data_IF_158475641793
#
_entry.id   IF_158475641793
#
_cell.length_a   1.000
_cell.length_b   1.000
_cell.length_c   1.000
_cell.angle_alpha   90.00
_cell.angle_beta   90.00
_cell.angle_gamma   90.00
#
_symmetry.space_group_name_H-M   'P 1'
#
loop_
_entity.id
_entity.type
_entity.pdbx_description
1 polymer ?
#
# COMPACT_ATOMS: atom_id res chain seq x y z
N UNK A 1 5.48 -3.52 18.64
CA UNK A 1 3.94 -2.94 17.98
C UNK A 1 3.89 -2.71 16.47
N UNK A 2 5.21 -2.33 15.89
CA UNK A 2 4.48 -1.54 14.51
C UNK A 2 5.11 -3.13 13.97
N UNK A 3 5.63 -4.03 14.15
CA UNK A 3 6.19 -4.65 13.31
C UNK A 3 5.25 -6.27 13.39
N UNK A 4 4.44 -6.37 14.06
CA UNK A 4 3.02 -7.23 14.18
C UNK A 4 2.37 -6.82 13.49
N UNK A 5 1.84 -5.37 13.43
CA UNK A 5 0.38 -5.05 12.42
C UNK A 5 0.87 -5.20 10.86
N UNK A 6 2.44 -5.18 10.18
CA UNK A 6 2.98 -5.29 9.35
C UNK A 6 3.08 -6.55 8.84
N UNK A 7 3.29 -7.33 9.40
CA UNK A 7 3.24 -8.88 9.49
C UNK A 7 1.69 -9.26 9.37
N UNK A 8 1.06 -8.77 10.01
CA UNK A 8 -0.35 -9.44 9.89
C UNK A 8 -1.11 -8.73 8.48
N UNK A 9 -0.67 -7.31 7.83
CA UNK A 9 -1.13 -6.93 7.04
C UNK A 9 -0.70 -7.79 5.75
N UNK A 10 0.70 -8.04 5.41
CA UNK A 10 1.19 -8.92 4.64
C UNK A 10 0.86 -10.28 5.03
N UNK A 11 0.72 -10.97 5.98
CA UNK A 11 -0.36 -12.48 5.92
C UNK A 11 -2.15 -12.13 4.92
N UNK A 12 -2.54 -10.83 5.47
CA UNK A 12 -3.46 -11.04 4.60
C UNK A 12 -3.54 -10.82 3.72
N UNK A 13 -2.55 -10.16 3.08
CA UNK A 13 -2.24 -9.51 1.15
C UNK A 13 -1.93 -11.12 0.62
N UNK A 14 -1.17 -11.74 1.21
CA UNK A 14 -1.18 -12.74 0.43
C UNK A 14 -1.98 -13.92 0.66
N UNK A 15 -2.79 -14.23 1.56
CA UNK A 15 -4.11 -14.83 1.49
C UNK A 15 -5.05 -14.18 0.37
N UNK A 16 -4.88 -12.48 0.54
CA UNK A 16 -5.88 -12.51 -0.89
C UNK A 16 -5.32 -13.01 -2.15
N UNK A 17 -3.83 -13.22 -2.81
CA UNK A 17 -3.48 -13.05 -3.84
C UNK A 17 -3.51 -14.37 -3.65
N UNK A 18 -3.58 -15.35 -3.08
CA UNK A 18 -3.95 -17.29 -3.31
C UNK A 18 -5.60 -17.21 -3.35
N UNK A 19 -6.30 -16.21 -3.44
CA UNK A 19 -7.70 -16.48 -3.14
C UNK A 19 -8.46 -16.97 -1.68
N UNK A 20 -7.77 -16.89 -0.76
CA UNK A 20 -7.70 -17.52 0.60
C UNK A 20 -7.97 -16.49 1.66
N UNK A 21 -8.48 -15.45 0.87
CA UNK A 21 -9.06 -14.26 2.39
C UNK A 21 -10.10 -14.63 3.36
N UNK A 22 -11.05 -15.94 2.88
CA UNK A 22 -12.30 -16.44 4.19
C UNK A 22 -11.17 -17.03 5.51
N UNK A 23 -9.98 -17.51 4.97
CA UNK A 23 -8.54 -17.79 6.42
C UNK A 23 -7.62 -16.64 6.63
N UNK A 24 -8.27 -15.20 6.79
CA UNK A 24 -7.77 -14.99 7.33
C UNK A 24 -7.21 -14.58 9.07
N UNK A 25 -8.45 -15.23 9.93
CA UNK A 25 -7.67 -15.34 10.80
C UNK A 25 -6.31 -16.58 11.58
N UNK A 26 -6.50 -16.97 10.52
CA UNK A 26 -4.72 -17.89 10.41
C UNK A 26 -4.12 -16.55 11.00
N UNK A 27 -3.95 -15.71 10.39
CA UNK A 27 -2.57 -14.56 10.93
C UNK A 27 -2.81 -13.81 12.21
N UNK A 28 -3.85 -14.42 12.91
CA UNK A 28 -3.57 -14.10 14.24
C UNK A 28 -2.16 -14.87 14.80
N UNK A 29 -2.30 -16.13 14.37
CA UNK A 29 -0.91 -16.85 15.16
C UNK A 29 -0.65 -16.71 15.07
N UNK A 30 0.41 -15.94 13.70
CA UNK A 30 1.84 -15.71 12.85
C UNK A 30 2.01 -14.35 13.99
N UNK A 31 1.19 -13.54 13.91
CA UNK A 31 1.51 -12.23 14.35
C UNK A 31 1.65 -11.86 16.25
N UNK A 32 1.11 -12.41 17.24
CA UNK A 32 1.43 -12.43 18.23
C UNK A 32 0.46 -11.60 18.76
N UNK A 33 -0.97 -11.32 18.35
CA UNK A 33 -1.62 -10.27 18.34
C UNK A 33 -3.05 -10.73 19.09
N UNK A 34 -3.09 -12.50 19.12
CA UNK A 34 -4.28 -13.13 19.74
C UNK A 34 -5.88 -12.26 19.17
N UNK A 35 -6.44 -12.03 19.78
CA UNK A 35 -7.96 -11.77 19.53
C UNK A 35 -7.83 -10.12 19.39
N UNK A 36 -6.78 -9.43 19.68
CA UNK A 36 -7.32 -7.74 19.39
C UNK A 36 -7.64 -7.19 18.12
N UNK A 37 -7.47 -7.78 16.76
CA UNK A 37 -8.03 -7.72 15.62
C UNK A 37 -9.51 -8.19 15.57
N UNK A 38 -9.91 -9.08 16.28
CA UNK A 38 -11.55 -9.21 16.02
C UNK A 38 -11.81 -8.53 16.99
N UNK A 39 -11.69 -7.88 17.99
CA UNK A 39 -12.47 -7.07 19.19
C UNK A 39 -12.35 -5.93 18.51
N UNK A 40 -11.44 -5.04 17.65
CA UNK A 40 -11.45 -3.99 17.08
C UNK A 40 -12.06 -4.34 16.12
N UNK A 41 -12.47 -5.26 15.31
CA UNK A 41 -13.36 -5.32 14.28
C UNK A 41 -15.06 -5.46 14.37
N UNK A 42 -15.16 -5.85 15.78
CA UNK A 42 -16.42 -6.33 16.48
C UNK A 42 -17.00 -4.98 16.96
N UNK A 43 -16.00 -4.15 17.89
CA UNK A 43 -16.37 -3.25 18.66
C UNK A 43 -17.21 -2.09 17.37
N UNK A 44 -17.20 -2.08 16.25
CA UNK A 44 -17.67 -1.00 15.27
C UNK A 44 -16.90 -0.03 15.28
N UNK A 45 -15.71 0.20 15.93
CA UNK A 45 -14.70 1.36 15.53
C UNK A 45 -14.05 1.40 14.38
N UNK A 46 -14.03 0.29 13.84
CA UNK A 46 -14.04 0.16 11.78
C UNK A 46 -13.79 1.87 11.15
N UNK A 47 -15.68 1.64 11.36
CA UNK A 47 -16.20 3.36 10.70
C UNK A 47 -15.10 4.34 11.44
N UNK A 48 -14.75 4.41 12.33
CA UNK A 48 -14.44 5.50 12.76
C UNK A 48 -12.80 5.74 12.56
N UNK A 49 -12.02 4.50 12.35
CA UNK A 49 -10.71 4.37 11.50
C UNK A 49 -10.78 4.47 9.99
N UNK A 50 -12.10 4.07 9.34
CA UNK A 50 -12.31 4.47 7.86
C UNK A 50 -12.41 5.43 7.37
N UNK A 51 -13.39 5.91 8.16
CA UNK A 51 -13.68 7.74 8.16
C UNK A 51 -11.84 8.63 8.21
N UNK A 52 -11.55 8.18 8.99
CA UNK A 52 -10.25 9.34 9.86
C UNK A 52 -9.32 8.89 8.21
N UNK A 53 -8.76 7.65 7.98
CA UNK A 53 -8.05 7.61 6.91
C UNK A 53 -8.56 7.77 5.70
N UNK A 54 -9.54 7.92 5.16
CA UNK A 54 -10.38 8.88 4.49
C UNK A 54 -9.80 10.08 4.09
N UNK A 55 -9.93 10.96 5.42
CA UNK A 55 -10.05 12.18 5.26
C UNK A 55 -8.40 12.46 4.75
N UNK A 56 -7.49 11.74 5.55
CA UNK A 56 -6.03 11.65 5.32
C UNK A 56 -5.66 11.59 4.09
N UNK A 57 -6.40 10.51 3.15
CA UNK A 57 -6.08 10.41 1.73
C UNK A 57 -6.71 11.30 0.72
N UNK A 58 -7.88 12.00 1.22
CA UNK A 58 -8.31 12.94 0.48
C UNK A 58 -7.57 14.20 0.69
N UNK A 59 -6.94 14.58 1.38
CA UNK A 59 -6.12 15.59 1.70
C UNK A 59 -4.55 15.67 1.88
N UNK A 60 -4.19 14.62 0.79
CA UNK A 60 -2.83 14.20 0.12
C UNK A 60 -2.54 15.49 -1.29
N UNK A 61 -1.46 15.94 -1.33
CA UNK A 61 -1.06 16.85 -2.22
C UNK A 61 0.58 16.27 -2.89
N UNK A 62 0.39 16.56 -4.09
CA UNK A 62 -0.74 16.58 -4.62
C UNK A 62 -2.27 15.48 -4.59
N UNK A 63 -3.19 15.38 -4.85
CA UNK A 63 -4.14 13.99 -4.59
C UNK A 63 -3.54 13.11 -5.74
N UNK A 64 -4.00 11.79 -5.18
CA UNK A 64 -3.89 10.47 -6.03
C UNK A 64 -4.80 10.43 -6.91
N UNK A 65 -3.55 10.05 -7.95
CA UNK A 65 -4.53 9.58 -9.26
C UNK A 65 -4.75 8.27 -9.39
N UNK A 66 -3.51 7.13 -8.52
CA UNK A 66 -3.80 6.12 -8.71
C UNK A 66 -3.05 5.50 -7.50
N UNK A 67 -3.60 3.66 -6.87
CA UNK A 67 -2.97 3.19 -5.72
C UNK A 67 -1.51 2.04 -6.82
N UNK A 68 -0.48 1.83 -5.86
CA UNK A 68 -0.91 2.55 -4.53
C UNK A 68 0.12 3.61 -4.95
N UNK A 69 0.05 4.72 -3.79
CA UNK A 69 0.31 5.62 -3.95
C UNK A 69 1.62 5.91 -2.53
N UNK A 70 2.68 5.91 -3.24
CA UNK A 70 3.86 6.26 -2.09
C UNK A 70 4.52 7.84 -2.31
N UNK A 71 4.87 7.87 -1.12
CA UNK A 71 5.23 9.08 -0.16
C UNK A 71 6.04 8.75 0.58
N UNK A 72 7.79 10.18 0.45
CA UNK A 72 8.57 9.80 0.91
C UNK A 72 9.21 10.69 1.38
N UNK A 73 9.17 11.42 2.40
CA UNK A 73 9.50 13.23 2.97
C UNK A 73 8.74 14.18 2.42
N UNK A 74 7.38 13.56 2.14
CA UNK A 74 6.43 14.32 1.76
C UNK A 74 6.59 14.61 -0.07
N UNK A 75 7.12 13.61 -0.67
CA UNK A 75 7.14 13.88 -2.08
C UNK A 75 6.48 12.80 -2.72
N UNK A 76 5.52 13.02 -3.10
CA UNK A 76 4.70 11.74 -4.23
C UNK A 76 5.35 11.31 -5.22
N UNK A 77 5.69 9.94 -5.41
CA UNK A 77 6.95 9.51 -6.08
C UNK A 77 5.92 9.12 -8.07
N UNK A 78 4.41 8.91 -7.66
CA UNK A 78 3.63 9.20 -8.81
C UNK A 78 4.15 7.59 -9.57
N UNK A 79 4.03 7.92 -10.60
CA UNK A 79 4.60 6.76 -11.94
C UNK A 79 6.19 5.73 -11.52
N UNK A 80 6.80 6.96 -10.41
CA UNK A 80 8.25 5.70 -10.04
C UNK A 80 8.25 5.36 -8.66
N UNK A 81 7.03 5.29 -8.16
CA UNK A 81 6.67 4.37 -7.31
C UNK A 81 7.38 3.38 -6.79
N UNK A 82 7.81 2.48 -8.17
CA UNK A 82 8.61 1.49 -7.52
C UNK A 82 9.99 1.73 -7.14
N UNK A 83 9.99 2.79 -7.68
CA UNK A 83 11.86 2.83 -7.49
C UNK A 83 12.07 3.31 -5.89
N UNK A 84 11.23 3.39 -4.88
CA UNK A 84 10.89 3.87 -3.36
C UNK A 84 12.07 3.79 -2.76
N UNK A 85 12.85 2.76 -2.93
CA UNK A 85 13.81 1.86 -2.21
C UNK A 85 14.82 3.22 -2.59
N UNK A 86 15.37 3.67 -4.08
CA UNK A 86 16.04 4.92 -4.24
C UNK A 86 15.80 6.22 -3.20
N UNK A 87 14.52 6.43 -3.38
CA UNK A 87 14.39 7.78 -2.46
C UNK A 87 14.83 7.61 -1.33
N UNK A 88 13.81 6.87 -0.46
CA UNK A 88 15.18 6.31 0.61
C UNK A 88 16.10 6.53 1.02
N UNK A 89 17.34 5.65 0.08
CA UNK A 89 18.74 5.79 0.09
C UNK A 89 19.54 6.96 -0.01
N UNK A 90 18.39 7.86 -0.77
CA UNK A 90 18.78 9.40 -1.56
C UNK A 90 18.21 10.73 0.06
N UNK A 91 17.33 10.04 0.25
CA UNK A 91 16.81 10.56 1.34
C UNK A 91 17.57 10.73 3.32
N UNK A 92 18.12 9.25 3.33
CA UNK A 92 18.69 8.81 4.73
C UNK A 92 20.06 10.21 4.46
N UNK A 93 20.23 10.06 5.91
CA UNK A 93 20.89 11.69 6.69
C UNK A 93 21.98 11.02 7.22
N UNK A 94 21.99 9.92 7.73
CA UNK A 94 22.54 8.90 8.69
C UNK A 94 24.50 8.88 8.15
N UNK A 95 25.37 9.18 8.71
CA UNK A 95 26.51 8.59 8.06
C UNK A 95 27.06 6.84 7.65
N UNK A 96 26.32 5.90 8.63
CA UNK A 96 26.31 4.75 8.09
C UNK A 96 25.50 4.18 7.11
N UNK A 97 25.43 3.95 5.64
CA UNK A 97 24.74 3.93 5.07
C UNK A 97 24.31 2.40 5.19
N UNK A 98 23.22 1.74 4.97
CA UNK A 98 22.58 0.53 4.95
C UNK A 98 23.22 -0.41 3.62
N UNK A 99 23.25 -1.33 3.57
CA UNK A 99 23.90 -2.30 2.11
C UNK A 99 23.07 -2.27 0.86
N UNK A 100 21.98 -2.59 1.20
CA UNK A 100 20.97 -2.03 0.48
C UNK A 100 20.92 -0.78 -0.29
N UNK A 101 21.56 0.26 0.64
CA UNK A 101 21.96 1.61 -0.01
C UNK A 101 22.88 1.84 -0.80
N UNK A 102 24.40 0.61 -0.77
CA UNK A 102 25.10 0.50 -1.67
C UNK A 102 24.79 0.36 -2.72
N UNK A 103 24.01 0.00 -3.64
CA UNK A 103 24.26 -1.08 -4.98
C UNK A 103 24.38 0.62 -5.86
N UNK A 104 24.93 0.60 -7.25
CA UNK A 104 25.28 1.25 -7.98
C UNK A 104 24.09 1.09 -8.82
N UNK A 105 23.25 0.15 -9.13
CA UNK A 105 22.08 0.32 -9.38
C UNK A 105 20.80 1.43 -9.33
N UNK A 106 21.11 2.22 -8.29
CA UNK A 106 20.14 3.26 -8.03
C UNK A 106 20.44 4.76 -8.71
N UNK A 107 20.25 4.11 -10.05
CA UNK A 107 20.46 5.15 -10.91
C UNK A 107 18.26 4.67 -11.05
N UNK A 108 18.16 5.62 -10.60
CA UNK A 108 16.48 5.62 -11.11
C UNK A 108 16.70 5.20 -12.64
N UNK A 109 15.71 4.10 -13.44
CA UNK A 109 15.82 4.27 -14.64
C UNK A 109 15.73 5.46 -15.16
N UNK A 110 16.66 6.08 -15.97
CA UNK A 110 15.86 7.17 -16.51
C UNK A 110 14.94 6.61 -17.46
N UNK A 111 13.47 7.42 -17.15
CA UNK A 111 12.80 6.78 -18.44
C UNK A 111 13.34 7.73 -19.54
N UNK A 112 14.20 6.57 -20.33
CA UNK A 112 14.99 6.53 -21.69
C UNK A 112 14.00 6.69 -22.61
N UNK A 113 13.54 8.14 -23.28
CA UNK A 113 12.20 8.10 -24.59
C UNK A 113 12.43 7.36 -25.53
N UNK A 114 13.72 7.00 -25.87
CA UNK A 114 14.27 6.66 -26.76
C UNK A 114 14.10 5.17 -26.83
N UNK A 115 13.27 4.14 -26.77
CA UNK A 115 12.78 2.32 -27.26
C UNK A 115 11.66 2.43 -27.06
N UNK A 116 10.71 3.43 -28.21
CA UNK A 116 9.63 3.09 -28.55
C UNK A 116 10.10 1.93 -29.56
N UNK A 117 9.64 0.52 -28.77
CA UNK A 117 9.43 -0.74 -29.50
C UNK A 117 9.67 -1.93 -28.41
N UNK A 118 8.39 -2.95 -28.36
CA UNK A 118 8.31 -3.58 -27.65
C UNK A 118 9.12 -3.27 -26.09
N UNK A 119 7.78 -2.53 -25.08
CA UNK A 119 6.83 -3.65 -23.94
C UNK A 119 5.91 -2.80 -22.94
N UNK A 120 4.74 -3.18 -23.80
CA UNK A 120 3.71 -2.65 -22.86
C UNK A 120 3.51 -2.97 -21.58
N UNK A 121 4.63 -2.37 -20.59
CA UNK A 121 4.34 -2.86 -19.30
C UNK A 121 3.32 -2.59 -18.67
N UNK A 122 2.09 -3.29 -18.47
CA UNK A 122 1.05 -2.96 -17.96
C UNK A 122 1.21 -2.69 -16.50
N UNK A 123 1.54 -1.79 -16.01
CA UNK A 123 1.52 -1.77 -15.10
C UNK A 123 0.27 -1.87 -14.16
N UNK A 124 -0.37 -2.38 -13.69
CA UNK A 124 -1.52 -2.80 -12.77
C UNK A 124 -1.45 -1.72 -11.82
N UNK A 125 -2.49 -0.73 -12.04
CA UNK A 125 -2.23 0.29 -11.12
C UNK A 125 -4.18 0.52 -10.67
N UNK A 126 -5.07 0.84 -9.77
CA UNK A 126 -6.29 1.14 -9.53
C UNK A 126 -6.42 2.72 -9.68
N UNK A 127 -6.80 3.31 -10.85
CA UNK A 127 -7.19 4.51 -10.93
C UNK A 127 -8.45 5.25 -9.92
N UNK A 128 -8.47 6.26 -9.54
CA UNK A 128 -8.79 6.83 -8.49
C UNK A 128 -10.10 7.43 -8.80
N UNK A 129 -10.87 7.65 -10.26
CA UNK A 129 -11.40 7.73 -11.18
C UNK A 129 -12.37 6.84 -11.11
N UNK A 130 -11.96 5.96 -11.48
CA UNK A 130 -12.21 4.36 -12.48
C UNK A 130 -13.13 4.04 -10.84
N UNK A 131 -12.62 4.40 -9.53
CA UNK A 131 -13.83 4.16 -8.40
C UNK A 131 -14.95 5.02 -8.58
N UNK A 132 -15.14 6.33 -8.82
CA UNK A 132 -16.30 6.89 -8.43
C UNK A 132 -17.06 6.62 -9.85
N UNK A 133 -17.05 6.01 -10.61
CA UNK A 133 -17.89 5.28 -11.84
C UNK A 133 -18.69 3.68 -11.04
N UNK A 134 -17.74 3.39 -10.00
CA UNK A 134 -18.19 2.49 -9.38
C UNK A 134 -18.51 2.95 -8.20
N UNK A 135 -20.50 3.28 -8.06
CA UNK A 135 -21.29 3.89 -7.32
C UNK A 135 -21.64 2.16 -7.06
N UNK A 136 -21.13 1.52 -6.26
CA UNK A 136 -21.77 0.13 -6.07
C UNK A 136 -22.73 0.41 -4.77
N UNK A 137 -24.09 0.09 -5.80
CA UNK A 137 -25.00 -0.48 -4.75
C UNK A 137 -24.66 -1.64 -3.25
N UNK A 138 -24.26 -0.76 -2.22
CA UNK A 138 -23.46 -1.74 -1.20
C UNK A 138 -25.78 -2.20 -0.89
N UNK A 139 -25.70 -3.02 -1.26
CA UNK A 139 -26.83 -3.65 -0.90
C UNK A 139 -26.91 -4.02 0.51
N UNK A 140 -27.90 -3.75 1.27
CA UNK A 140 -28.10 -4.20 2.38
C UNK A 140 -28.14 -5.41 2.38
N UNK A 141 -27.00 -6.27 3.17
CA UNK A 141 -27.04 -7.45 3.59
C UNK A 141 -25.56 -8.07 4.04
N UNK A 142 -25.67 -7.19 4.95
CA UNK A 142 -24.37 -7.94 6.06
C UNK A 142 -25.44 -8.70 6.96
N UNK A 143 -26.23 -9.67 6.86
CA UNK A 143 -27.18 -10.26 8.37
C UNK A 143 -25.82 -10.64 8.99
N UNK A 144 -26.06 -11.00 10.56
CA UNK A 144 -25.37 -10.65 11.86
C UNK A 144 -24.88 -12.99 10.98
#
# INVERSE_FOLDING_TARGET
MQMQHFRFIECLERLSLEGRHRQWMNCFQMTGLGTSPIDCYTSGNGKTIHLKYGKETSELKPPHRFVPWVVVNNQALQEDYRNFETYICRAYKGKVKPNACRSSSLTARTYDESNEKDNNFFIPVCYADEAKNLTLHFGNEIKQ
#
